data_IF_799692749723
#
_entry.id   IF_799692749723
#
_cell.length_a   1.000
_cell.length_b   1.000
_cell.length_c   1.000
_cell.angle_alpha   90.00
_cell.angle_beta   90.00
_cell.angle_gamma   90.00
#
_symmetry.space_group_name_H-M   'P 1'
#
loop_
_entity.id
_entity.type
_entity.pdbx_description
1 polymer ?
#
# COMPACT_ATOMS: atom_id res chain seq x y z
N UNK A 1 -27.71 27.64 2.21
CA UNK A 1 -25.77 27.37 1.77
C UNK A 1 -26.07 26.24 2.35
N UNK A 2 -25.12 25.16 1.61
CA UNK A 2 -24.60 23.59 2.49
C UNK A 2 -23.76 24.30 3.20
N UNK A 3 -23.48 23.00 4.25
CA UNK A 3 -22.79 22.53 5.32
C UNK A 3 -21.36 21.70 4.89
N UNK A 4 -20.19 23.09 5.30
CA UNK A 4 -18.57 22.11 4.71
C UNK A 4 -18.49 21.30 6.05
N UNK A 5 -18.26 20.13 5.70
CA UNK A 5 -17.52 19.58 7.43
C UNK A 5 -16.14 18.82 6.64
N UNK A 6 -15.62 19.26 7.17
CA UNK A 6 -13.97 18.50 7.17
C UNK A 6 -13.26 18.25 8.25
N UNK A 7 -12.70 16.37 7.78
CA UNK A 7 -12.09 16.08 8.88
C UNK A 7 -10.96 15.25 8.34
N UNK A 8 -9.96 15.45 9.01
CA UNK A 8 -8.34 15.24 8.50
C UNK A 8 -7.95 14.07 10.13
N UNK A 9 -7.14 12.66 9.61
CA UNK A 9 -6.44 11.83 10.37
C UNK A 9 -5.18 11.81 10.02
N UNK A 10 -4.20 11.25 10.96
CA UNK A 10 -2.77 11.22 10.10
C UNK A 10 -2.49 10.21 11.01
N UNK A 11 -1.36 9.35 10.55
CA UNK A 11 -1.00 7.81 11.54
C UNK A 11 0.46 7.64 10.62
N UNK A 12 1.67 7.52 11.54
CA UNK A 12 2.77 7.12 11.32
C UNK A 12 2.73 5.48 11.73
N UNK A 13 2.98 4.87 10.33
CA UNK A 13 3.22 3.39 10.44
C UNK A 13 4.60 2.69 10.27
N UNK A 14 5.12 1.90 11.03
CA UNK A 14 6.73 1.34 10.80
C UNK A 14 6.31 0.10 10.48
N UNK A 15 6.55 -0.29 9.18
CA UNK A 15 7.01 -1.54 8.49
C UNK A 15 8.13 -1.79 8.16
N UNK A 16 8.17 -3.10 9.25
CA UNK A 16 9.17 -4.26 9.23
C UNK A 16 8.45 -5.46 8.55
N UNK A 17 9.03 -6.06 7.31
CA UNK A 17 8.94 -6.91 6.90
C UNK A 17 10.05 -7.81 7.10
N UNK A 18 9.58 -9.05 8.02
CA UNK A 18 10.52 -10.16 8.94
C UNK A 18 9.57 -11.12 8.22
N UNK A 19 10.05 -12.14 7.27
CA UNK A 19 9.11 -13.39 6.77
C UNK A 19 7.92 -13.99 6.99
N UNK A 20 6.85 -13.67 5.94
CA UNK A 20 6.36 -14.40 5.37
C UNK A 20 6.46 -15.65 5.45
N UNK A 21 6.09 -16.76 5.79
CA UNK A 21 6.32 -17.83 6.48
C UNK A 21 5.90 -18.88 5.27
N UNK A 22 5.89 -18.51 3.90
CA UNK A 22 5.27 -19.00 2.79
C UNK A 22 6.03 -18.21 1.63
N UNK A 23 7.32 -17.52 1.37
CA UNK A 23 7.61 -17.57 -0.25
C UNK A 23 8.79 -18.01 -0.20
N UNK A 24 9.14 -18.22 -1.00
CA UNK A 24 10.47 -19.24 -0.91
C UNK A 24 12.03 -18.09 -1.35
N UNK A 25 11.59 -17.10 -1.18
CA UNK A 25 12.46 -16.08 -1.78
C UNK A 25 12.34 -14.80 -0.25
N UNK A 26 13.87 -14.66 -0.04
CA UNK A 26 13.64 -13.50 1.65
C UNK A 26 13.73 -11.97 1.03
N UNK A 27 12.77 -11.67 0.42
CA UNK A 27 12.30 -10.25 0.25
C UNK A 27 13.42 -9.43 1.41
N UNK A 28 14.36 -8.27 1.69
CA UNK A 28 14.47 -7.21 2.36
C UNK A 28 13.85 -5.82 2.25
N UNK A 29 12.91 -5.25 3.33
CA UNK A 29 12.57 -4.14 3.15
C UNK A 29 13.02 -3.85 4.51
N UNK A 30 13.61 -2.54 3.99
CA UNK A 30 14.27 -1.45 5.34
C UNK A 30 13.36 -0.94 6.17
N UNK A 31 13.34 -1.29 7.31
CA UNK A 31 12.42 -0.32 8.29
C UNK A 31 12.20 0.82 8.15
N UNK A 32 10.95 1.23 7.62
CA UNK A 32 10.41 2.43 6.96
C UNK A 32 8.96 2.82 7.63
N UNK A 33 8.98 4.65 7.33
CA UNK A 33 8.23 5.20 8.33
C UNK A 33 7.34 5.45 7.17
N UNK A 34 5.60 5.72 7.33
CA UNK A 34 5.02 6.41 6.08
C UNK A 34 3.94 7.15 7.12
N UNK A 35 4.04 8.30 7.02
CA UNK A 35 2.47 9.06 6.96
C UNK A 35 0.82 9.03 6.11
N UNK A 36 0.05 8.32 6.88
CA UNK A 36 -1.05 8.31 5.89
C UNK A 36 -2.14 9.47 6.65
N UNK A 37 -2.52 10.51 5.28
CA UNK A 37 -3.27 11.15 5.41
C UNK A 37 -4.18 10.85 4.92
N UNK A 38 -5.52 11.05 5.83
CA UNK A 38 -7.00 10.88 5.24
C UNK A 38 -7.88 12.16 5.37
N UNK A 39 -8.41 13.13 4.31
CA UNK A 39 -8.93 14.30 4.12
C UNK A 39 -10.81 13.56 3.90
N UNK A 40 -12.00 14.00 4.80
CA UNK A 40 -12.67 13.86 4.24
C UNK A 40 -13.49 15.23 3.96
N UNK A 41 -14.38 15.58 3.14
CA UNK A 41 -15.15 16.86 2.73
C UNK A 41 -16.65 16.28 2.18
N UNK A 42 -17.23 16.07 3.04
CA UNK A 42 -18.87 16.32 3.23
C UNK A 42 -19.50 17.27 3.02
N UNK A 43 -19.84 17.85 1.92
CA UNK A 43 -21.00 19.11 1.57
C UNK A 43 -22.38 18.43 1.82
N UNK A 44 -23.23 18.99 2.50
CA UNK A 44 -24.50 18.34 3.05
C UNK A 44 -25.52 20.09 1.97
N UNK A 45 -26.19 19.33 0.63
CA UNK A 45 -27.42 20.17 0.25
C UNK A 45 -28.22 19.58 0.11
N UNK A 46 -29.75 20.11 0.54
CA UNK A 46 -30.50 19.86 0.96
C UNK A 46 -31.12 18.93 -0.01
N UNK A 47 -30.94 18.87 -1.53
CA UNK A 47 -31.15 17.83 -2.28
C UNK A 47 -30.03 16.70 -2.89
N UNK A 48 -28.74 16.89 -2.26
CA UNK A 48 -27.48 16.36 -2.56
C UNK A 48 -26.46 16.14 -1.63
N UNK A 49 -26.17 14.88 -1.91
CA UNK A 49 -24.89 14.54 -0.22
C UNK A 49 -24.05 14.14 -1.52
N UNK A 50 -22.60 15.03 -1.83
CA UNK A 50 -21.79 14.60 -2.61
C UNK A 50 -20.62 14.60 -1.56
N UNK A 51 -20.14 13.04 -0.59
CA UNK A 51 -19.15 13.34 0.02
C UNK A 51 -17.76 12.98 -0.41
N UNK A 52 -16.68 13.39 -0.73
CA UNK A 52 -15.51 13.59 -1.51
C UNK A 52 -14.31 13.00 -0.36
N UNK A 53 -13.70 11.82 -0.56
CA UNK A 53 -12.25 11.90 0.81
C UNK A 53 -11.06 11.67 -0.38
N UNK A 54 -9.97 11.90 -0.02
CA UNK A 54 -8.76 11.85 -0.09
C UNK A 54 -8.52 10.95 0.40
N UNK A 55 -7.36 10.66 -0.06
CA UNK A 55 -6.02 9.47 0.88
C UNK A 55 -4.87 9.79 0.41
N UNK A 56 -3.74 10.11 1.33
CA UNK A 56 -2.95 10.25 0.65
C UNK A 56 -1.38 9.12 1.80
N UNK A 57 -0.83 8.70 1.35
CA UNK A 57 0.55 7.97 1.89
C UNK A 57 1.77 8.84 1.06
N UNK A 58 2.48 9.19 2.31
CA UNK A 58 3.77 10.27 2.14
C UNK A 58 5.10 9.20 2.74
N UNK A 59 5.83 9.60 2.24
CA UNK A 59 7.68 8.96 2.81
C UNK A 59 8.59 10.23 3.02
N UNK A 60 8.91 10.19 3.68
CA UNK A 60 10.10 10.73 3.68
C UNK A 60 11.22 10.72 3.63
N UNK A 61 11.72 9.35 3.06
CA UNK A 61 12.67 8.59 2.70
C UNK A 61 12.34 7.33 1.90
N UNK A 62 13.29 7.52 0.82
CA UNK A 62 12.90 6.45 -0.14
C UNK A 62 12.97 4.95 0.29
N UNK A 63 12.17 4.32 0.05
CA UNK A 63 12.22 2.65 0.66
C UNK A 63 12.98 1.71 -0.08
N UNK A 64 13.54 1.48 0.72
CA UNK A 64 15.01 0.55 -0.50
C UNK A 64 14.12 -1.04 -0.20
N UNK A 65 13.98 -1.49 -1.15
CA UNK A 65 13.78 -2.72 -1.44
C UNK A 65 14.63 -3.76 -1.90
N UNK A 66 15.41 -4.48 -0.95
CA UNK A 66 16.36 -5.34 -2.11
C UNK A 66 15.85 -7.35 -2.41
N UNK A 67 15.75 -7.18 -3.70
CA UNK A 67 15.34 -8.43 -4.15
C UNK A 67 16.69 -9.01 -4.76
N UNK A 68 16.90 -10.08 -3.26
CA UNK A 68 18.25 -10.86 -3.57
C UNK A 68 18.05 -11.81 -4.78
N UNK A 69 17.04 -11.93 -4.79
CA UNK A 69 16.91 -13.70 -5.65
C UNK A 69 15.97 -12.69 -6.95
N UNK A 70 16.28 -13.14 -8.48
CA UNK A 70 15.36 -13.40 -9.79
C UNK A 70 13.46 -13.90 -8.99
N UNK A 71 12.84 -13.18 -9.60
CA UNK A 71 11.29 -13.76 -9.27
C UNK A 71 11.50 -15.05 -10.37
N UNK A 72 11.23 -16.10 -10.75
CA UNK A 72 11.16 -17.01 -11.15
C UNK A 72 9.64 -17.38 -11.22
N UNK A 73 9.03 -17.33 -12.03
CA UNK A 73 7.73 -18.28 -12.48
C UNK A 73 8.06 -19.09 -12.79
N UNK A 74 7.84 -20.12 -12.03
CA UNK A 74 7.27 -21.53 -12.62
C UNK A 74 6.81 -21.98 -14.00
N UNK A 75 7.14 -21.07 -15.03
CA UNK A 75 6.88 -21.77 -16.57
C UNK A 75 6.78 -23.29 -16.54
N UNK A 76 6.06 -24.12 -16.07
CA UNK A 76 6.23 -25.54 -15.92
C UNK A 76 7.08 -25.64 -17.26
N UNK A 77 7.88 -26.59 -17.35
CA UNK A 77 8.66 -27.49 -18.01
C UNK A 77 8.66 -28.95 -17.67
N UNK A 78 7.31 -29.36 -18.04
CA UNK A 78 6.55 -30.78 -17.74
C UNK A 78 6.51 -30.87 -19.72
N UNK A 79 7.26 -31.33 -20.53
CA UNK A 79 7.35 -32.27 -21.60
C UNK A 79 8.73 -32.01 -22.29
N UNK A 80 9.60 -33.16 -21.92
CA UNK A 80 10.86 -33.36 -22.83
C UNK A 80 10.95 -34.66 -22.39
N UNK A 81 9.94 -35.91 -21.41
CA UNK A 81 10.72 -36.98 -21.27
C UNK A 81 9.50 -38.00 -21.38
N UNK A 82 8.94 -38.16 -22.03
CA UNK A 82 8.09 -38.80 -23.30
C UNK A 82 8.63 -39.24 -24.22
N UNK A 83 10.25 -40.07 -25.05
CA UNK A 83 10.34 -40.45 -25.47
C UNK A 83 10.26 -42.20 -25.08
#
# INVERSE_FOLDING_TARGET
MGVEIEVSAFVDFLINYKNIDKVMWEPFIESSCFQLNILRKCVFHALDVSPSTVVSLNSSKQLNVNISEPFIEESGQWSADRM
#
